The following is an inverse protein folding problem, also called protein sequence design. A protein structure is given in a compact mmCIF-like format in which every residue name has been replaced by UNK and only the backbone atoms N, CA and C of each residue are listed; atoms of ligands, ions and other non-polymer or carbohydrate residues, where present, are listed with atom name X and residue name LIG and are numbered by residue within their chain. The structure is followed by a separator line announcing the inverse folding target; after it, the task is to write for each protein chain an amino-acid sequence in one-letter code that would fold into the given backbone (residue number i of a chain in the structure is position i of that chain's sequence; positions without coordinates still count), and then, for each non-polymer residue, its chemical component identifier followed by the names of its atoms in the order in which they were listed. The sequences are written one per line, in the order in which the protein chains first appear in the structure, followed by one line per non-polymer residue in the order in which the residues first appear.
data_IF_798792331226
#
_entry.id   IF_798792331226
#
_cell.length_a   1.000
_cell.length_b   1.000
_cell.length_c   1.000
_cell.angle_alpha   90.00
_cell.angle_beta   90.00
_cell.angle_gamma   90.00
#
_symmetry.space_group_name_H-M   'P 1'
#
loop_
_entity.id
_entity.type
_entity.pdbx_description
1 polymer ?
#
# COMPACT_ATOMS: atom_id res chain seq x y z
N UNK A 1 -20.97 -7.12 16.08
CA UNK A 1 -21.49 -6.88 14.93
C UNK A 1 -22.02 -7.99 14.12
N UNK A 2 -23.55 -7.95 13.73
CA UNK A 2 -23.65 -8.88 12.87
C UNK A 2 -23.16 -8.92 11.31
N UNK A 3 -22.36 -9.64 10.71
CA UNK A 3 -22.38 -9.95 9.44
C UNK A 3 -23.21 -9.51 8.50
N UNK A 4 -23.02 -8.92 7.18
CA UNK A 4 -23.88 -8.76 6.20
C UNK A 4 -24.41 -10.19 5.98
N UNK A 5 -25.74 -10.57 5.28
CA UNK A 5 -26.12 -11.96 4.68
C UNK A 5 -25.32 -12.50 3.61
N UNK A 6 -24.88 -11.43 3.04
CA UNK A 6 -24.11 -11.25 1.73
C UNK A 6 -22.93 -10.45 2.02
N UNK A 7 -21.97 -10.55 3.03
CA UNK A 7 -20.51 -10.08 3.13
C UNK A 7 -19.69 -10.00 1.34
N UNK A 8 -19.47 -8.65 1.14
CA UNK A 8 -18.46 -8.19 0.20
C UNK A 8 -17.56 -7.00 0.77
N UNK A 9 -16.33 -7.01 -0.01
CA UNK A 9 -15.87 -5.90 0.27
C UNK A 9 -15.83 -5.01 -0.81
N UNK A 10 -16.42 -3.58 -0.22
CA UNK A 10 -16.86 -2.23 -0.46
C UNK A 10 -16.06 -1.72 -2.02
N UNK A 11 -14.52 -1.82 -1.29
CA UNK A 11 -13.37 -1.57 -2.50
C UNK A 11 -12.67 -2.59 -2.04
N UNK A 12 -11.76 -2.74 -3.40
CA UNK A 12 -10.48 -3.32 -3.44
C UNK A 12 -9.58 -2.71 -4.36
N UNK A 13 -8.68 -2.53 -3.88
CA UNK A 13 -7.67 -1.12 -4.29
C UNK A 13 -5.95 -2.13 -4.88
N UNK A 14 -6.04 -2.02 -5.35
CA UNK A 14 -4.54 -2.35 -6.20
C UNK A 14 -3.41 -1.50 -6.75
N UNK A 15 -2.30 -1.38 -5.48
CA UNK A 15 -1.35 -0.29 -5.57
C UNK A 15 -0.89 -0.06 -7.21
N UNK A 16 -0.45 -1.17 -7.62
CA UNK A 16 0.47 -1.07 -8.86
C UNK A 16 0.42 -2.87 -9.29
N UNK A 17 0.76 -3.37 -10.61
CA UNK A 17 0.89 -4.44 -11.46
C UNK A 17 1.97 -5.91 -11.08
N UNK A 18 2.41 -5.73 -10.14
CA UNK A 18 3.17 -6.97 -9.72
C UNK A 18 2.82 -7.67 -9.27
N UNK A 19 3.21 -9.27 -9.32
CA UNK A 19 2.60 -10.35 -8.64
C UNK A 19 2.84 -10.47 -6.95
N UNK A 20 3.53 -9.78 -6.34
CA UNK A 20 3.27 -9.71 -5.06
C UNK A 20 1.96 -8.53 -4.33
N UNK A 21 1.51 -8.20 -5.54
CA UNK A 21 0.79 -6.72 -5.18
C UNK A 21 -0.57 -7.77 -5.73
N UNK A 22 -0.92 -8.03 -6.85
CA UNK A 22 -1.99 -8.87 -7.50
C UNK A 22 -2.00 -10.39 -7.22
N UNK A 23 -1.01 -11.21 -7.27
CA UNK A 23 -0.97 -12.75 -7.52
C UNK A 23 -0.09 -13.17 -8.47
N UNK A 24 0.26 -13.93 -8.65
CA UNK A 24 1.14 -14.49 -9.44
C UNK A 24 0.65 -15.61 -10.56
N UNK A 25 -0.06 -15.64 -11.52
CA UNK A 25 -0.75 -16.77 -12.28
C UNK A 25 -0.37 -17.50 -12.68
N UNK A 26 0.54 -18.67 -12.64
CA UNK A 26 1.36 -19.81 -13.02
C UNK A 26 0.64 -20.60 -13.59
N UNK A 27 0.84 -21.52 -13.97
CA UNK A 27 0.71 -22.88 -14.76
C UNK A 27 -0.17 -23.44 -14.00
N UNK A 28 0.43 -23.50 -12.49
CA UNK A 28 -0.35 -24.68 -11.76
C UNK A 28 -1.45 -24.32 -10.93
N UNK A 29 -1.56 -22.54 -11.23
CA UNK A 29 -2.40 -22.01 -10.65
C UNK A 29 -3.96 -22.25 -10.80
N UNK A 30 -5.02 -22.67 -10.19
CA UNK A 30 -6.60 -23.09 -10.48
C UNK A 30 -6.54 -21.88 -11.22
N UNK A 31 -8.21 -23.02 -11.44
CA UNK A 31 -8.54 -21.71 -12.34
C UNK A 31 -10.40 -21.10 -11.64
N UNK A 32 -10.66 -20.18 -11.90
CA UNK A 32 -12.07 -19.67 -11.30
C UNK A 32 -13.17 -20.04 -12.29
N UNK A 33 -14.52 -19.22 -12.19
CA UNK A 33 -15.52 -19.50 -12.89
C UNK A 33 -15.74 -18.64 -13.96
N UNK A 34 -14.45 -17.81 -13.82
CA UNK A 34 -14.59 -17.12 -15.27
C UNK A 34 -13.61 -17.35 -16.51
N UNK A 35 -12.74 -18.34 -16.11
CA UNK A 35 -11.64 -18.98 -16.80
C UNK A 35 -10.39 -18.02 -16.80
N UNK A 36 -9.87 -17.13 -15.67
CA UNK A 36 -9.13 -16.81 -15.07
C UNK A 36 -8.34 -17.50 -14.22
N UNK A 37 -7.20 -17.16 -14.04
CA UNK A 37 -6.19 -17.46 -12.49
C UNK A 37 -6.67 -17.30 -11.68
N UNK A 38 -6.49 -18.11 -10.39
CA UNK A 38 -7.39 -17.71 -9.12
C UNK A 38 -5.41 -17.70 -8.22
N UNK A 39 -4.83 -16.26 -8.21
CA UNK A 39 -4.08 -16.02 -7.49
C UNK A 39 -3.92 -14.69 -6.77
N UNK A 40 -3.80 -14.57 -5.77
CA UNK A 40 -3.54 -13.10 -4.72
C UNK A 40 -5.66 -12.45 -4.87
N UNK A 41 -5.20 -11.61 -5.25
CA UNK A 41 -6.66 -10.43 -5.31
C UNK A 41 -7.93 -11.34 -5.98
N UNK A 42 -7.39 -12.21 -7.21
CA UNK A 42 -8.19 -12.80 -8.09
C UNK A 42 -9.22 -14.31 -7.09
N UNK A 43 -8.49 -14.70 -6.40
CA UNK A 43 -8.89 -15.78 -5.69
C UNK A 43 -9.61 -15.42 -4.69
N UNK A 44 -9.06 -13.84 -3.71
CA UNK A 44 -9.90 -13.33 -2.33
C UNK A 44 -11.47 -12.94 -3.15
N UNK A 45 -11.57 -12.23 -4.40
CA UNK A 45 -12.57 -12.06 -5.47
C UNK A 45 -13.66 -12.94 -5.57
N UNK A 46 -12.81 -14.65 -5.62
CA UNK A 46 -13.88 -15.61 -5.54
C UNK A 46 -14.54 -16.26 -4.52
N UNK A 47 -14.16 -15.71 -3.23
CA UNK A 47 -14.45 -16.12 -1.93
C UNK A 47 -15.00 -14.66 -1.32
N UNK A 48 -14.48 -13.66 -1.13
CA UNK A 48 -15.43 -12.54 -1.03
C UNK A 48 -15.64 -11.70 -2.28
N UNK A 49 -16.40 -11.29 -2.40
CA UNK A 49 -16.58 -10.42 -3.97
C UNK A 49 -16.28 -8.92 -3.44
N UNK A 50 -15.87 -8.36 -4.70
CA UNK A 50 -15.74 -7.04 -4.77
C UNK A 50 -16.63 -6.16 -5.28
N UNK A 51 -17.26 -5.13 -4.56
CA UNK A 51 -18.07 -4.07 -4.93
C UNK A 51 -17.57 -3.40 -6.15
N UNK A 52 -16.16 -2.18 -5.82
CA UNK A 52 -15.77 -1.71 -6.94
C UNK A 52 -14.12 -1.97 -6.80
N UNK A 53 -13.28 -2.18 -7.35
CA UNK A 53 -12.17 -2.26 -7.82
C UNK A 53 -11.58 -0.80 -8.17
N UNK A 54 -10.19 -0.53 -7.82
CA UNK A 54 -9.62 0.47 -8.09
C UNK A 54 -7.93 -0.11 -8.74
N UNK A 55 -7.68 0.46 -9.45
CA UNK A 55 -6.30 0.47 -10.11
C UNK A 55 -6.11 1.68 -10.79
N UNK A 56 -4.51 1.60 -11.13
CA UNK A 56 -4.01 2.59 -12.24
C UNK A 56 -3.91 2.49 -13.25
N UNK A 57 -4.58 1.57 -13.98
CA UNK A 57 -4.43 1.12 -15.38
C UNK A 57 -5.83 1.09 -16.26
N UNK A 58 -6.67 0.91 -15.35
CA UNK A 58 -8.16 1.02 -15.94
C UNK A 58 -8.55 2.33 -16.71
N UNK A 59 -9.21 2.52 -18.12
CA UNK A 59 -9.63 1.00 -19.03
C UNK A 59 -8.29 0.74 -19.73
N UNK A 60 -7.05 1.53 -19.87
CA UNK A 60 -6.36 1.25 -20.91
C UNK A 60 -5.18 0.28 -21.00
N UNK A 61 -4.09 0.21 -19.53
CA UNK A 61 -3.52 -0.29 -19.35
C UNK A 61 -2.37 -0.55 -19.99
N UNK A 62 -1.88 0.65 -20.53
CA UNK A 62 -1.07 0.69 -21.60
C UNK A 62 0.10 1.84 -21.16
N UNK A 63 -0.18 2.11 -20.10
CA UNK A 63 1.20 2.96 -19.08
C UNK A 63 1.99 2.92 -18.00
N UNK A 64 3.35 3.14 -18.43
CA UNK A 64 4.16 3.36 -19.74
C UNK A 64 3.70 3.17 -20.76
N UNK A 65 3.81 1.91 -21.04
CA UNK A 65 3.65 0.92 -21.89
C UNK A 65 2.50 0.13 -22.12
N UNK A 66 2.16 -0.97 -23.22
CA UNK A 66 1.20 -2.01 -23.04
C UNK A 66 1.37 -2.99 -22.24
N UNK A 67 1.05 -2.99 -21.24
CA UNK A 67 0.48 -3.74 -20.25
C UNK A 67 0.17 -5.38 -20.82
N UNK A 68 1.17 -6.28 -21.47
CA UNK A 68 0.91 -7.34 -22.39
C UNK A 68 1.40 -8.62 -21.29
N UNK A 69 2.10 -8.72 -19.76
CA UNK A 69 2.59 -9.82 -19.32
C UNK A 69 0.95 -10.54 -18.97
N UNK A 70 1.58 -11.78 -18.94
CA UNK A 70 0.29 -12.77 -18.41
C UNK A 70 -0.29 -12.67 -17.10
N UNK A 71 0.37 -11.98 -16.48
CA UNK A 71 -0.48 -11.76 -14.87
C UNK A 71 -1.38 -10.66 -15.14
N UNK A 72 -1.02 -9.46 -15.81
CA UNK A 72 -2.08 -8.13 -16.25
C UNK A 72 -3.18 -9.03 -17.09
N UNK A 73 -2.89 -10.09 -18.18
CA UNK A 73 -3.59 -10.29 -18.68
C UNK A 73 -4.87 -11.14 -18.23
N UNK A 74 -4.09 -11.83 -17.18
CA UNK A 74 -5.23 -12.74 -16.18
C UNK A 74 -6.12 -11.59 -15.14
N UNK A 75 -5.66 -10.66 -14.44
CA UNK A 75 -6.12 -9.74 -14.25
C UNK A 75 -7.59 -8.89 -14.59
N UNK A 76 -7.20 -8.63 -15.96
CA UNK A 76 -8.23 -7.76 -17.13
C UNK A 76 -9.44 -9.44 -17.32
N UNK A 77 -8.80 -10.38 -17.37
CA UNK A 77 -9.65 -11.48 -17.52
C UNK A 77 -10.87 -11.60 -16.58
N UNK A 78 -10.35 -11.47 -14.98
CA UNK A 78 -10.64 -11.48 -14.10
C UNK A 78 -11.53 -10.16 -14.19
N UNK A 79 -11.50 -9.15 -14.11
CA UNK A 79 -12.15 -7.76 -14.19
C UNK A 79 -13.17 -7.91 -15.05
N UNK A 80 -13.05 -8.21 -16.18
CA UNK A 80 -13.97 -8.33 -17.59
C UNK A 80 -15.18 -9.39 -17.04
N UNK A 81 -14.49 -10.59 -16.69
CA UNK A 81 -15.29 -11.60 -16.00
C UNK A 81 -16.58 -10.86 -14.92
N UNK A 82 -16.02 -10.69 -14.34
CA UNK A 82 -16.67 -10.12 -12.45
C UNK A 82 -18.02 -8.64 -13.08
N UNK A 83 -16.98 -7.81 -13.81
CA UNK A 83 -17.85 -6.52 -14.44
C UNK A 83 -19.56 -7.51 -15.08
N UNK A 84 -19.17 -7.68 -16.00
CA UNK A 84 -20.29 -9.07 -17.02
C UNK A 84 -21.19 -9.36 -15.86
N UNK A 85 -20.65 -10.44 -14.91
CA UNK A 85 -21.21 -11.22 -14.33
C UNK A 85 -21.89 -11.12 -12.85
N UNK A 86 -21.30 -10.29 -12.20
CA UNK A 86 -21.26 -9.96 -11.04
C UNK A 86 -21.82 -8.63 -10.73
N UNK A 87 -21.62 -7.76 -11.55
CA UNK A 87 -22.35 -6.37 -11.19
C UNK A 87 -20.77 -5.42 -10.22
N UNK A 88 -19.53 -5.92 -10.68
CA UNK A 88 -18.71 -5.10 -9.87
C UNK A 88 -17.83 -4.29 -11.04
N UNK A 89 -17.79 -2.98 -10.24
CA UNK A 89 -17.13 -1.52 -11.01
C UNK A 89 -15.79 -1.79 -11.17
N UNK A 90 -15.28 -1.30 -11.82
CA UNK A 90 -13.93 -0.66 -11.84
C UNK A 90 -13.71 1.02 -12.78
N UNK A 91 -12.46 1.44 -11.72
CA UNK A 91 -12.34 2.75 -11.87
C UNK A 91 -10.64 2.78 -11.85
N UNK A 92 -10.07 3.45 -12.89
CA UNK A 92 -8.86 3.93 -12.46
C UNK A 92 -8.77 5.41 -11.39
N UNK A 93 -7.82 5.08 -10.45
CA UNK A 93 -7.55 6.20 -8.98
C UNK A 93 -7.38 7.18 -9.79
N UNK A 94 -7.96 8.62 -9.11
CA UNK A 94 -7.92 9.54 -9.46
C UNK A 94 -7.18 10.47 -7.93
N UNK A 95 -5.27 10.85 -8.28
CA UNK A 95 -4.96 11.66 -7.79
C UNK A 95 -5.47 13.07 -7.10
N UNK A 96 -5.48 13.32 -6.02
CA UNK A 96 -6.41 14.69 -5.03
C UNK A 96 -7.84 14.35 -5.08
N UNK A 97 -8.38 13.47 -5.52
CA UNK A 97 -9.83 12.96 -4.97
C UNK A 97 -9.60 12.29 -4.25
N UNK A 98 -11.34 12.72 -3.30
CA UNK A 98 -11.46 12.22 -2.03
C UNK A 98 -12.68 10.98 -1.60
N UNK A 99 -13.37 11.22 -2.96
CA UNK A 99 -14.66 10.20 -3.11
C UNK A 99 -14.82 9.04 -3.90
N UNK A 100 -13.87 8.93 -3.73
CA UNK A 100 -13.63 7.45 -4.71
C UNK A 100 -14.06 6.09 -3.41
N UNK A 101 -13.11 6.34 -2.63
CA UNK A 101 -13.26 5.41 -1.25
C UNK A 101 -14.28 6.23 0.11
N UNK A 102 -15.13 6.06 0.18
CA UNK A 102 -15.99 6.13 1.43
C UNK A 102 -16.04 5.28 2.23
N UNK A 103 -16.80 5.82 3.72
CA UNK A 103 -17.66 5.06 4.23
C UNK A 103 -19.18 4.47 4.22
N UNK A 104 -19.49 3.39 3.71
CA UNK A 104 -20.00 3.39 3.10
C UNK A 104 -21.73 2.81 4.46
N UNK A 105 -20.99 2.37 5.34
CA UNK A 105 -21.62 2.08 6.84
C UNK A 105 -21.48 3.09 7.76
N UNK A 106 -22.79 3.33 8.55
CA UNK A 106 -22.55 4.48 9.56
C UNK A 106 -22.02 5.81 9.32
N UNK A 107 -21.88 6.23 7.96
CA UNK A 107 -21.03 7.58 7.83
C UNK A 107 -21.00 8.29 8.74
N UNK A 108 -22.54 8.97 9.02
CA UNK A 108 -23.10 10.22 9.99
C UNK A 108 -22.11 10.43 11.74
N UNK A 109 -21.97 8.93 11.95
CA UNK A 109 -21.08 8.82 12.76
C UNK A 109 -19.08 9.06 13.10
N UNK A 110 -18.80 8.86 12.15
CA UNK A 110 -17.94 9.24 11.38
C UNK A 110 -17.28 10.33 10.66
N UNK A 111 -17.64 11.79 10.49
CA UNK A 111 -18.06 12.86 10.22
C UNK A 111 -16.64 13.42 9.33
N UNK A 112 -15.73 12.74 9.84
CA UNK A 112 -14.37 13.47 10.35
C UNK A 112 -12.93 12.09 9.20
N UNK A 113 -13.90 11.31 8.58
CA UNK A 113 -13.17 9.85 8.14
C UNK A 113 -13.01 10.37 6.50
N UNK A 114 -11.95 10.30 5.98
CA UNK A 114 -11.87 10.58 4.61
C UNK A 114 -10.51 9.45 4.20
N UNK A 115 -10.42 9.40 2.93
CA UNK A 115 -9.52 8.61 2.19
C UNK A 115 -9.26 9.51 0.96
N UNK A 116 -7.89 10.74 1.01
CA UNK A 116 -7.39 10.83 -0.22
C UNK A 116 -6.27 10.21 -0.83
N UNK A 117 -6.47 10.32 -2.13
CA UNK A 117 -5.80 9.43 -3.59
C UNK A 117 -4.51 10.27 -3.33
N UNK A 118 -3.38 10.33 -2.97
CA UNK A 118 -2.90 10.81 -2.79
C UNK A 118 -1.78 10.86 -4.49
N UNK A 119 -0.98 9.99 -4.42
CA UNK A 119 -1.10 9.59 -6.39
C UNK A 119 -1.10 8.68 -7.38
N UNK A 120 -0.75 8.42 -8.30
CA UNK A 120 -0.75 7.09 -9.47
C UNK A 120 0.00 7.54 -10.49
N UNK A 121 0.23 6.45 -11.18
CA UNK A 121 1.73 7.24 -12.21
C UNK A 121 2.62 8.40 -12.30
N UNK A 122 2.49 8.55 -11.38
CA UNK A 122 3.42 10.18 -11.48
C UNK A 122 2.66 11.49 -11.20
N UNK A 123 1.52 11.57 -11.18
CA UNK A 123 0.57 12.56 -10.80
C UNK A 123 0.54 12.31 -9.67
N UNK A 124 0.78 13.43 -8.82
CA UNK A 124 0.61 13.44 -7.00
C UNK A 124 -0.19 14.67 -7.35
N UNK A 125 -1.26 14.79 -5.62
CA UNK A 125 -1.98 15.48 -5.37
C UNK A 125 -1.06 16.87 -4.71
N UNK A 126 -1.20 18.10 -5.00
CA UNK A 126 -0.62 19.04 -4.32
C UNK A 126 -0.76 19.69 -2.95
N UNK A 127 -2.18 18.98 -2.26
CA UNK A 127 -2.89 19.48 -0.82
C UNK A 127 -3.51 20.46 -1.14
N UNK A 128 -4.09 20.66 -1.93
CA UNK A 128 -4.65 22.19 -2.41
C UNK A 128 -5.74 21.28 -3.42
N UNK A 129 -7.50 21.09 -2.85
CA UNK A 129 -8.42 20.81 -3.64
C UNK A 129 -8.13 19.27 -4.04
N UNK A 130 -8.55 19.55 -5.41
CA UNK A 130 -8.22 18.51 -6.36
C UNK A 130 -6.79 18.53 -7.20
N UNK A 131 -6.42 19.51 -6.79
CA UNK A 131 -5.22 20.07 -7.99
C UNK A 131 -3.94 19.02 -7.94
N UNK A 132 -3.52 18.65 -9.02
CA UNK A 132 -2.61 17.78 -9.04
C UNK A 132 -0.62 18.26 -9.83
N UNK A 133 -0.05 17.70 -9.84
CA UNK A 133 1.33 17.86 -10.58
C UNK A 133 1.77 16.39 -11.26
N UNK A 134 2.46 16.63 -12.04
CA UNK A 134 3.18 15.73 -13.00
C UNK A 134 4.33 15.65 -12.44
N UNK A 135 5.09 14.32 -11.91
CA UNK A 135 6.49 14.40 -11.74
C UNK A 135 7.39 13.71 -12.92
N UNK A 136 6.92 13.16 -13.59
CA UNK A 136 7.34 12.25 -14.55
C UNK A 136 7.95 12.75 -15.95
N UNK A 137 8.86 13.32 -16.85
CA UNK A 137 8.84 13.68 -18.05
C UNK A 137 8.22 13.10 -19.22
N UNK A 138 7.10 13.84 -19.97
CA UNK A 138 6.00 13.10 -20.84
C UNK A 138 7.41 12.23 -21.48
N UNK A 139 6.84 10.74 -21.49
CA UNK A 139 7.37 9.95 -22.67
C UNK A 139 8.31 10.06 -24.06
N UNK A 140 7.49 10.87 -24.53
CA UNK A 140 8.10 11.25 -25.87
C UNK A 140 9.31 11.91 -25.93
N UNK A 141 9.78 12.77 -24.70
CA UNK A 141 11.38 13.16 -23.95
C UNK A 141 12.02 11.93 -23.59
N UNK A 142 11.88 11.03 -23.05
CA UNK A 142 12.44 10.05 -22.94
C UNK A 142 12.99 9.02 -23.72
N UNK A 143 13.95 8.15 -23.19
CA UNK A 143 14.18 6.90 -24.13
C UNK A 143 13.16 5.45 -23.09
N UNK A 144 12.54 4.60 -24.28
CA UNK A 144 12.28 3.99 -24.06
C UNK A 144 12.53 2.91 -22.56
N UNK A 145 13.98 2.70 -22.32
CA UNK A 145 14.94 2.29 -21.62
C UNK A 145 14.79 3.18 -20.07
N UNK A 146 14.69 4.27 -20.16
CA UNK A 146 14.25 5.63 -19.22
C UNK A 146 12.56 5.74 -18.25
N UNK A 147 12.29 5.13 -19.17
CA UNK A 147 10.07 5.13 -19.17
C UNK A 147 10.49 5.13 -17.54
N UNK A 148 9.28 5.08 -16.71
CA UNK A 148 9.24 5.26 -15.46
C UNK A 148 8.56 3.58 -14.93
N UNK A 149 9.36 2.62 -14.20
CA UNK A 149 8.93 1.24 -13.42
C UNK A 149 7.34 0.78 -12.94
N UNK A 150 7.77 0.06 -13.20
CA UNK A 150 6.07 -0.71 -12.73
C UNK A 150 6.01 0.29 -11.13
N UNK A 151 6.97 -0.07 -10.42
CA UNK A 151 7.07 0.32 -9.12
C UNK A 151 7.25 1.69 -8.78
N UNK A 152 8.14 2.62 -9.84
CA UNK A 152 7.32 4.28 -9.88
C UNK A 152 5.93 4.44 -10.15
N UNK A 153 5.24 3.84 -10.69
CA UNK A 153 3.87 3.86 -11.10
C UNK A 153 2.42 3.71 -10.40
N UNK A 154 3.09 3.32 -9.16
CA UNK A 154 2.32 2.82 -8.06
C UNK A 154 1.38 3.84 -7.25
N UNK A 155 0.08 3.64 -7.10
CA UNK A 155 -0.74 4.62 -6.07
C UNK A 155 -0.53 4.99 -4.90
N UNK A 156 -0.83 5.61 -3.95
CA UNK A 156 -0.80 6.06 -2.93
C UNK A 156 -1.96 6.65 -2.79
N UNK A 157 -2.81 6.41 -1.09
CA UNK A 157 -3.40 6.79 -0.14
C UNK A 157 -3.25 7.24 0.92
N UNK A 158 -3.65 8.29 1.57
CA UNK A 158 -3.88 8.62 3.00
C UNK A 158 -5.63 8.45 3.81
N UNK A 159 -5.01 7.92 4.64
CA UNK A 159 -6.67 7.69 5.67
C UNK A 159 -6.61 8.48 6.40
N UNK A 160 -7.92 9.12 6.75
CA UNK A 160 -7.58 9.80 7.96
C UNK A 160 -8.73 9.88 8.48
N UNK A 161 -8.97 9.86 10.33
CA UNK A 161 -10.03 9.86 11.18
C UNK A 161 -9.68 10.71 12.41
N UNK A 162 -10.49 11.37 12.39
CA UNK A 162 -10.06 12.48 13.80
C UNK A 162 -8.39 13.30 13.18
N UNK A 163 -8.25 12.75 14.51
CA UNK A 163 -6.19 13.42 14.31
C UNK A 163 -5.44 12.09 13.39
N UNK A 164 -6.02 10.91 13.69
CA UNK A 164 -5.40 9.90 12.89
C UNK A 164 -5.25 9.59 11.53
N UNK A 165 -4.06 9.72 11.52
CA UNK A 165 -3.83 9.12 9.90
C UNK A 165 -2.73 8.41 9.49
N UNK A 166 -3.27 7.08 8.63
CA UNK A 166 -2.13 6.52 7.87
C UNK A 166 -1.94 6.65 6.30
N UNK A 167 -0.54 6.47 6.23
CA UNK A 167 -0.34 6.40 4.69
C UNK A 167 -0.08 4.93 4.22
N UNK A 168 -0.68 4.43 2.74
CA UNK A 168 -0.08 3.17 1.80
C UNK A 168 0.45 3.95 0.61
N UNK A 169 1.28 3.32 0.38
CA UNK A 169 2.15 4.17 -0.96
C UNK A 169 2.98 3.30 -2.19
N UNK A 170 2.17 1.64 -1.74
CA UNK A 170 2.79 1.00 -2.72
C UNK A 170 4.37 0.72 -2.81
N UNK A 171 4.92 0.22 -4.08
CA UNK A 171 6.36 -0.05 -4.56
C UNK A 171 6.75 1.37 -4.76
N UNK A 172 6.70 2.76 -4.25
CA UNK A 172 7.23 3.84 -5.05
C UNK A 172 8.77 3.92 -4.36
N UNK A 173 9.47 4.39 -5.37
CA UNK A 173 10.87 4.39 -4.69
C UNK A 173 11.50 5.91 -4.23
N UNK A 174 12.50 5.87 -3.53
CA UNK A 174 12.69 7.37 -3.16
C UNK A 174 14.64 7.55 -3.02
N UNK A 175 15.15 5.82 -3.05
CA UNK A 175 16.85 5.99 -3.26
C UNK A 175 16.88 5.54 -4.79
N UNK A 176 17.73 6.46 -5.00
CA UNK A 176 17.88 7.07 -6.25
C UNK A 176 19.53 6.10 -6.54
N UNK A 177 18.99 5.42 -7.60
CA UNK A 177 20.15 4.29 -8.45
C UNK A 177 21.18 5.53 -8.68
N UNK A 178 22.71 4.91 -9.00
CA UNK A 178 23.95 5.70 -9.55
C UNK A 178 23.38 6.26 -10.72
N UNK A 179 23.65 7.27 -11.24
CA UNK A 179 23.15 8.02 -12.51
C UNK A 179 21.71 8.33 -12.85
N UNK A 180 20.58 7.77 -12.06
CA UNK A 180 19.23 8.02 -12.38
C UNK A 180 19.09 9.18 -12.06
N UNK A 181 17.91 9.89 -12.91
CA UNK A 181 17.54 11.29 -13.13
C UNK A 181 16.50 11.56 -11.81
N UNK A 182 16.48 12.61 -11.54
CA UNK A 182 15.60 13.12 -9.49
C UNK A 182 14.47 12.32 -9.93
N UNK A 183 13.71 12.48 -10.81
CA UNK A 183 12.75 12.29 -11.11
C UNK A 183 12.20 11.18 -10.46
N UNK A 184 13.17 10.28 -10.54
CA UNK A 184 12.73 8.79 -9.98
C UNK A 184 12.70 8.82 -8.61
N UNK A 185 13.07 9.87 -8.14
CA UNK A 185 12.72 10.08 -5.93
C UNK A 185 11.08 10.29 -6.27
N UNK A 186 10.17 9.55 -6.42
CA UNK A 186 8.87 9.44 -6.16
C UNK A 186 8.58 9.55 -4.91
N UNK A 187 9.18 9.05 -3.74
CA UNK A 187 8.87 9.61 -2.44
C UNK A 187 8.72 11.05 -1.99
N UNK A 188 9.87 11.85 -2.20
CA UNK A 188 10.26 12.70 -1.65
C UNK A 188 9.12 14.16 -2.37
N UNK A 189 8.76 13.60 -3.62
CA UNK A 189 7.84 13.86 -4.09
C UNK A 189 6.09 13.95 -3.33
N UNK A 190 5.82 12.88 -3.06
CA UNK A 190 4.93 12.41 -2.48
C UNK A 190 4.78 12.77 -1.08
N UNK A 191 5.82 12.42 0.04
CA UNK A 191 5.84 12.92 0.74
C UNK A 191 5.93 14.65 1.21
N UNK A 192 5.60 15.36 0.56
CA UNK A 192 5.85 16.50 0.66
C UNK A 192 4.03 16.58 0.31
N UNK A 193 3.61 16.28 0.18
CA UNK A 193 1.80 16.21 -0.53
C UNK A 193 1.17 15.70 1.06
N UNK A 194 1.83 14.28 1.28
CA UNK A 194 1.01 13.73 2.30
C UNK A 194 1.22 14.42 4.11
N UNK A 195 2.68 14.70 3.88
CA UNK A 195 3.02 15.25 5.74
C UNK A 195 2.67 14.57 6.73
N UNK A 196 2.78 14.81 7.63
CA UNK A 196 3.08 13.77 8.76
C UNK A 196 0.90 12.68 9.20
N UNK A 197 1.96 11.80 9.66
CA UNK A 197 0.67 10.52 10.02
C UNK A 197 1.31 9.72 10.95
N UNK A 198 0.37 9.09 11.46
CA UNK A 198 0.42 8.04 13.22
C UNK A 198 0.76 6.82 12.44
N UNK A 199 0.76 6.02 11.25
CA UNK A 199 0.89 4.96 11.12
C UNK A 199 1.56 4.90 9.03
N UNK A 200 2.37 3.98 8.77
CA UNK A 200 2.29 3.80 7.83
C UNK A 200 2.99 2.61 7.68
N UNK A 201 1.87 1.80 6.13
CA UNK A 201 3.17 1.00 5.51
C UNK A 201 4.21 0.66 4.88
N UNK A 202 5.32 0.36 4.92
CA UNK A 202 6.69 0.67 4.15
C UNK A 202 6.12 0.19 2.59
N UNK A 203 6.80 1.34 1.97
CA UNK A 203 6.95 1.32 0.52
C UNK A 203 7.95 0.01 0.23
N UNK A 204 7.58 -0.37 -0.73
CA UNK A 204 8.61 -1.91 -1.41
C UNK A 204 8.75 -2.29 -0.34
N UNK A 205 8.19 -3.09 0.49
CA UNK A 205 8.24 -3.61 1.27
C UNK A 205 9.46 -3.64 2.32
N UNK A 206 9.54 -2.07 2.37
CA UNK A 206 11.12 -1.99 2.89
C UNK A 206 12.45 -2.30 1.81
N UNK A 207 12.37 -2.49 0.95
CA UNK A 207 13.73 -2.43 -0.17
C UNK A 207 14.66 -1.22 -0.03
N UNK A 208 15.97 -1.44 -0.02
CA UNK A 208 16.65 -0.46 -0.19
C UNK A 208 16.43 1.02 -0.89
N UNK A 209 15.48 0.68 -1.82
CA UNK A 209 15.11 1.78 -2.99
C UNK A 209 14.30 2.46 -2.41
N UNK A 210 13.81 2.40 -0.89
CA UNK A 210 12.59 2.90 -0.58
C UNK A 210 12.89 3.73 0.88
N UNK A 211 12.26 4.35 2.03
CA UNK A 211 12.12 4.77 3.05
C UNK A 211 13.14 5.91 2.69
N UNK A 212 13.62 6.80 1.59
CA UNK A 212 14.55 8.14 2.05
C UNK A 212 14.27 9.12 3.14
N UNK A 213 15.58 9.49 3.12
CA UNK A 213 15.47 10.41 4.65
C UNK A 213 14.36 11.29 4.39
N UNK A 214 13.75 11.89 3.46
CA UNK A 214 13.19 13.01 3.34
C UNK A 214 11.77 12.45 3.72
N UNK A 215 11.11 11.33 3.23
CA UNK A 215 9.68 10.83 3.19
C UNK A 215 9.42 10.75 4.63
N UNK A 216 10.72 10.18 5.25
CA UNK A 216 11.15 10.09 6.61
C UNK A 216 10.34 11.12 7.50
N UNK A 217 11.78 11.85 7.26
CA UNK A 217 11.51 13.03 8.04
C UNK A 217 9.98 13.54 8.13
N UNK A 218 9.43 13.99 6.90
CA UNK A 218 8.16 14.66 6.10
C UNK A 218 6.79 13.77 6.86
N UNK A 219 6.73 12.54 6.85
CA UNK A 219 5.54 11.48 7.16
C UNK A 219 5.51 11.34 8.81
N UNK A 220 6.96 10.97 9.35
CA UNK A 220 7.53 10.73 10.96
C UNK A 220 6.64 9.97 11.64
N UNK A 221 6.36 8.99 11.33
CA UNK A 221 5.59 7.59 11.48
C UNK A 221 5.61 7.51 13.09
N UNK A 222 4.35 7.13 14.25
CA UNK A 222 4.96 6.78 15.45
C UNK A 222 5.24 5.19 15.06
N UNK A 223 4.23 4.76 14.30
CA UNK A 223 4.18 3.05 13.46
C UNK A 223 4.37 2.65 12.17
N UNK A 224 5.45 1.77 12.15
CA UNK A 224 5.47 0.92 10.89
C UNK A 224 4.64 -0.16 10.48
N UNK A 225 4.79 -0.93 9.44
CA UNK A 225 4.32 -1.88 9.19
C UNK A 225 5.02 -2.76 8.00
N UNK A 226 6.01 -4.01 8.03
CA UNK A 226 6.45 -3.30 6.98
C UNK A 226 5.89 -5.12 6.50
N UNK A 227 5.36 -5.49 5.13
CA UNK A 227 4.93 -6.68 4.73
C UNK A 227 5.70 -7.12 4.59
N UNK A 228 6.15 -7.89 4.92
CA UNK A 228 7.59 -9.18 4.62
C UNK A 228 6.87 -9.56 3.24
N UNK A 229 7.86 -9.90 2.33
CA UNK A 229 7.70 -10.62 1.04
C UNK A 229 8.81 -11.45 0.61
N UNK A 230 9.89 -11.22 0.82
CA UNK A 230 11.19 -11.60 0.31
C UNK A 230 12.52 -11.44 1.18
N UNK A 231 13.68 -12.72 0.87
CA UNK A 231 14.60 -12.13 1.68
C UNK A 231 15.68 -10.76 1.74
N UNK A 232 15.68 -10.08 0.71
CA UNK A 232 15.72 -8.73 0.64
C UNK A 232 14.68 -7.68 1.24
N UNK A 233 13.41 -8.02 1.94
CA UNK A 233 12.74 -7.24 2.66
C UNK A 233 12.42 -7.62 3.70
N UNK A 234 12.68 -6.47 5.02
CA UNK A 234 13.47 -5.21 4.91
C UNK A 234 14.85 -4.95 4.91
N UNK A 235 15.72 -4.23 4.01
CA UNK A 235 16.77 -4.04 3.59
C UNK A 235 17.15 -3.51 5.61
N UNK A 236 18.86 -3.77 5.43
CA UNK A 236 19.24 -3.55 7.14
C UNK A 236 19.18 -2.16 6.88
N UNK A 237 19.55 -1.65 5.88
CA UNK A 237 19.85 0.46 5.90
C UNK A 237 18.57 0.92 5.76
N UNK A 238 17.07 0.29 5.61
CA UNK A 238 16.08 1.02 5.73
C UNK A 238 15.64 1.01 6.97
N UNK A 239 15.78 -0.08 7.71
CA UNK A 239 16.07 -0.26 9.17
C UNK A 239 16.58 0.59 10.13
N UNK A 240 17.94 0.84 9.40
CA UNK A 240 18.97 2.08 10.07
C UNK A 240 18.10 3.31 9.70
N UNK A 241 17.32 3.65 8.58
CA UNK A 241 17.69 5.06 8.25
C UNK A 241 15.89 5.49 9.28
N UNK A 242 15.17 4.14 9.11
CA UNK A 242 13.66 4.38 9.88
C UNK A 242 14.21 4.57 11.63
N UNK A 243 14.98 3.79 11.81
CA UNK A 243 15.57 3.75 13.21
C UNK A 243 16.44 5.20 13.76
N UNK A 244 16.34 6.31 12.44
CA UNK A 244 17.31 6.82 13.28
C UNK A 244 16.59 8.26 13.66
N UNK A 245 16.83 8.89 15.04
CA UNK A 245 16.43 10.13 15.51
C UNK A 245 17.15 11.60 14.75
N UNK A 246 17.51 11.64 14.11
CA UNK A 246 18.45 12.56 13.67
C UNK A 246 17.22 12.39 11.67
N UNK A 247 16.43 11.79 11.74
CA UNK A 247 15.58 11.95 10.99
C UNK A 247 14.32 12.65 10.91
N UNK A 248 13.67 11.80 12.81
CA UNK A 248 12.52 12.75 12.98
C UNK A 248 12.79 11.99 14.48
N UNK A 249 12.31 13.09 15.29
CA UNK A 249 12.60 12.76 17.06
C UNK A 249 11.54 11.85 17.36
N UNK A 250 11.66 11.27 18.31
CA UNK A 250 11.19 10.53 19.25
C UNK A 250 10.97 9.36 18.83
N UNK A 251 10.48 7.95 19.73
CA UNK A 251 10.58 6.42 19.14
C UNK A 251 9.20 6.19 18.10
N UNK A 252 9.78 5.37 18.03
CA UNK A 252 9.05 4.77 16.12
C UNK A 252 8.78 3.70 16.58
N UNK A 253 7.62 2.55 17.01
CA UNK A 253 7.34 1.20 16.93
C UNK A 253 7.60 0.39 15.62
N UNK A 254 8.08 -0.75 15.20
CA UNK A 254 8.17 -1.18 14.01
C UNK A 254 7.37 -2.57 14.37
N UNK A 255 6.32 -3.16 13.17
CA UNK A 255 5.58 -4.72 13.02
C UNK A 255 6.17 -4.98 11.60
N UNK A 256 6.51 -6.32 11.68
CA UNK A 256 6.48 -7.34 10.50
C UNK A 256 5.97 -8.25 10.72
N UNK A 257 5.40 -8.31 9.01
CA UNK A 257 4.27 -9.55 9.04
C UNK A 257 4.59 -10.89 9.55
N UNK A 258 5.67 -11.61 8.79
CA UNK A 258 6.64 -12.69 8.29
C UNK A 258 8.07 -12.56 8.11
N UNK A 259 8.72 -12.55 9.05
CA UNK A 259 10.41 -12.16 9.16
C UNK A 259 10.58 -13.42 9.37
N UNK A 260 11.96 -13.49 7.61
CA UNK A 260 12.07 -14.71 7.06
C UNK A 260 13.45 -15.15 7.87
N UNK A 261 14.00 -16.28 7.81
CA UNK A 261 15.51 -16.78 8.68
C UNK A 261 16.37 -16.20 7.99
N UNK A 262 16.07 -16.18 6.68
CA UNK A 262 16.85 -15.28 5.53
C UNK A 262 17.34 -13.82 6.47
N UNK A 263 16.15 -12.91 6.51
CA UNK A 263 16.48 -11.69 7.31
C UNK A 263 17.14 -11.80 8.66
N UNK A 264 16.74 -12.42 9.47
CA UNK A 264 17.71 -12.81 10.59
C UNK A 264 18.77 -13.17 10.89
N UNK A 265 18.99 -13.50 9.57
CA UNK A 265 20.70 -13.97 9.66
C UNK A 265 21.42 -13.16 9.40
N UNK A 266 20.74 -11.83 7.97
CA UNK A 266 21.64 -10.44 7.19
C UNK A 266 21.16 -9.90 8.43
N UNK A 267 20.10 -9.14 8.66
CA UNK A 267 19.85 -8.01 9.81
C UNK A 267 20.52 -8.10 10.91
N UNK A 268 20.53 -8.71 11.71
CA UNK A 268 20.88 -9.15 13.23
C UNK A 268 20.40 -8.66 13.73
N UNK A 269 20.93 -7.67 15.06
CA UNK A 269 20.39 -7.59 16.16
C UNK A 269 19.49 -6.18 15.91
N UNK A 270 19.40 -5.68 14.94
CA UNK A 270 18.73 -4.60 13.94
C UNK A 270 17.11 -5.25 14.48
N UNK A 271 17.20 -6.50 14.22
CA UNK A 271 15.92 -7.04 14.24
C UNK A 271 15.34 -7.21 16.16
N UNK A 272 16.18 -7.05 16.80
CA UNK A 272 15.51 -7.37 18.26
C UNK A 272 14.87 -5.79 18.38
N UNK A 273 14.49 -4.59 17.59
CA UNK A 273 13.82 -3.87 17.75
C UNK A 273 12.67 -3.40 17.55
N UNK A 274 11.75 -4.77 16.91
CA UNK A 274 10.58 -4.90 16.54
C UNK A 274 10.20 -5.45 17.13
N UNK A 275 8.85 -4.64 17.65
CA UNK A 275 7.50 -4.91 18.79
C UNK A 275 7.09 -6.29 17.89
N UNK A 276 6.64 -6.72 16.88
CA UNK A 276 6.44 -7.96 16.57
C UNK A 276 7.53 -8.34 14.96
N UNK A 277 8.04 -9.63 14.88
CA UNK A 277 8.24 -9.96 13.67
C UNK A 277 7.21 -11.12 12.98
N UNK A 278 6.44 -11.39 13.74
CA UNK A 278 5.26 -12.35 12.82
C UNK A 278 4.09 -11.91 13.52
N UNK A 279 3.19 -12.05 12.58
CA UNK A 279 1.56 -11.99 12.94
C UNK A 279 0.82 -11.26 11.70
N UNK A 280 -0.35 -11.18 12.04
CA UNK A 280 -1.31 -10.25 11.07
C UNK A 280 -1.71 -9.16 12.20
N UNK A 281 -1.66 -7.89 11.75
CA UNK A 281 -1.21 -6.54 12.23
C UNK A 281 -2.61 -5.78 12.19
N UNK A 282 -3.13 -5.31 13.17
CA UNK A 282 -4.14 -4.66 12.97
C UNK A 282 -4.11 -3.52 13.60
N UNK A 283 -4.23 -2.55 12.81
CA UNK A 283 -4.32 -0.74 13.62
C UNK A 283 -5.62 -0.61 13.90
N UNK A 284 -5.87 -0.45 15.60
CA UNK A 284 -7.40 -0.30 15.62
C UNK A 284 -6.87 1.07 16.19
N UNK A 285 -8.36 2.26 15.58
CA UNK A 285 -8.32 3.57 15.92
C UNK A 285 -9.31 3.93 16.99
N UNK A 286 -9.14 4.63 18.07
CA UNK A 286 -10.60 4.50 19.36
C UNK A 286 -11.65 5.50 18.49
N UNK A 287 -12.59 6.04 18.82
CA UNK A 287 -13.84 6.54 18.12
C UNK A 287 -13.17 8.37 18.74
N UNK A 288 -13.27 8.87 17.40
CA UNK A 288 -12.76 10.27 17.55
C UNK A 288 -11.63 10.58 16.88
N UNK A 289 -10.92 8.97 17.44
CA UNK A 289 -9.41 9.30 16.13
C UNK A 289 -8.33 9.63 17.12
N UNK A 290 -8.46 9.96 18.47
CA UNK A 290 -7.23 10.74 19.58
C UNK A 290 -6.41 9.65 19.75
N UNK A 291 -6.74 8.15 19.92
CA UNK A 291 -5.73 7.43 20.32
C UNK A 291 -6.16 6.09 19.33
N UNK A 292 -4.73 5.17 18.81
CA UNK A 292 -4.98 3.70 18.08
C UNK A 292 -3.96 2.90 18.94
N UNK A 293 -4.59 1.42 18.92
CA UNK A 293 -3.14 0.86 19.09
C UNK A 293 -3.08 -0.45 18.32
N UNK A 294 -1.65 -0.81 17.71
CA UNK A 294 -1.85 -2.34 17.01
C UNK A 294 -1.51 -3.40 18.00
N UNK A 295 -2.60 -4.69 17.68
CA UNK A 295 -2.86 -5.10 17.90
C UNK A 295 -1.79 -6.62 16.99
N UNK A 296 -1.80 -7.97 17.50
CA UNK A 296 -0.96 -8.55 16.86
C UNK A 296 -1.60 -10.18 16.93
N UNK A 297 -2.12 -10.49 15.91
CA UNK A 297 -2.87 -11.60 15.45
C UNK A 297 -1.96 -12.79 15.54
N UNK A 298 -2.13 -13.90 16.09
CA UNK A 298 -1.41 -14.77 15.52
C UNK A 298 -2.17 -15.94 14.33
N UNK A 299 -1.20 -15.72 13.17
CA UNK A 299 -1.43 -15.71 11.80
C UNK A 299 -0.79 -17.23 11.56
N UNK A 300 -0.70 -18.51 12.34
CA UNK A 300 -0.16 -20.01 12.40
C UNK A 300 -1.72 -20.59 12.19
N UNK A 301 -2.74 -20.15 12.65
CA UNK A 301 -4.04 -20.95 13.01
C UNK A 301 -5.06 -19.66 12.17
N UNK A 302 -6.38 -20.18 11.52
CA UNK A 302 -7.34 -19.56 11.19
C UNK A 302 -8.00 -18.95 11.87
N UNK A 303 -7.94 -19.03 13.31
CA UNK A 303 -8.32 -18.41 14.66
C UNK A 303 -7.68 -17.26 15.28
N UNK A 304 -6.96 -16.81 14.67
CA UNK A 304 -6.57 -15.11 14.72
C UNK A 304 -6.43 -14.87 16.10
N UNK A 305 -5.84 -15.57 16.95
CA UNK A 305 -5.87 -15.08 18.61
C UNK A 305 -4.84 -13.60 18.74
N UNK A 306 -5.40 -13.14 19.47
CA UNK A 306 -4.77 -11.47 20.23
C UNK A 306 -3.51 -12.24 20.59
N UNK A 307 -2.14 -12.14 20.30
CA UNK A 307 -1.09 -12.52 20.86
C UNK A 307 -0.10 -11.15 21.59
N UNK A 308 -0.49 -9.80 20.88
CA UNK A 308 0.28 -8.71 21.90
C UNK A 308 -0.65 -7.63 21.25
N UNK A 309 -0.87 -6.59 22.20
CA UNK A 309 -1.33 -5.30 21.84
C UNK A 309 -0.48 -4.10 22.69
N UNK A 310 -0.50 -2.83 21.52
CA UNK A 310 0.68 -2.02 21.94
C UNK A 310 -0.22 -0.83 21.42
N UNK A 311 0.54 0.17 22.42
CA UNK A 311 -0.15 1.56 23.02
C UNK A 311 -1.13 1.62 24.46
N UNK A 312 -2.09 2.68 24.26
CA UNK A 312 -2.59 3.57 23.19
C UNK A 312 -1.45 4.00 22.93
N UNK A 313 -1.39 4.81 21.27
CA UNK A 313 -0.52 5.76 21.03
C UNK A 313 -1.52 6.81 21.12
N UNK A 314 -1.09 8.36 21.46
CA UNK A 314 -1.39 9.49 21.23
C UNK A 314 -1.59 10.02 19.67
N UNK A 315 -2.64 9.98 18.77
CA UNK A 315 -2.48 10.64 17.43
C UNK A 315 -2.35 11.90 17.72
N UNK A 316 -1.36 12.66 16.71
CA UNK A 316 -1.40 14.19 16.82
C UNK A 316 -1.49 15.11 16.08
#
# INVERSE_FOLDING_TARGET
MAHDPSPAIDYAYLTHFHDDHMGDAGSTTKTGKGGYKLSGITEVAENLPFRKMIDRGWPRYNYPVPMNDPNVANYRAFLAWQQKNNGMTVELLRPGHNDQIVLKREAAKYPNFEVRNIAANGEIWTGIGTNTKEIFPLLKDLQPADYPTENMCSMAIRVSYGKFDYFSGGDMPGILKNDAPLWNDVESSVAQAVGPVEAAILNHHGNRDSQNAYYLAALRPQVFVIPVWSSDHPGHDVLDRMYSEKTYAGQRDVFATNMLDANKQVIGELLNRLKSSQGHIVIRVAPGGNEFRVVILDDTTEGLRVKAVHGPYQAR
#
